data_IF_890650997343
#
_entry.id   IF_890650997343
#
_cell.length_a   1.000
_cell.length_b   1.000
_cell.length_c   1.000
_cell.angle_alpha   90.00
_cell.angle_beta   90.00
_cell.angle_gamma   90.00
#
_symmetry.space_group_name_H-M   'P 1'
#
loop_
_entity.id
_entity.type
_entity.pdbx_description
1 polymer ?
#
# COMPACT_ATOMS: atom_id res chain seq x y z
N UNK A 1 -0.18 -2.11 -22.54
CA UNK A 1 0.50 -2.35 -21.60
C UNK A 1 -0.24 -2.92 -20.45
N UNK A 2 0.35 -4.04 -19.90
CA UNK A 2 -0.59 -4.89 -18.60
C UNK A 2 -0.07 -3.79 -17.50
N UNK A 3 -1.48 -2.67 -16.73
CA UNK A 3 -1.31 -2.16 -15.91
C UNK A 3 -1.08 -3.28 -14.32
N UNK A 4 -0.28 -3.56 -13.91
CA UNK A 4 0.12 -4.31 -12.65
C UNK A 4 0.13 -3.33 -11.74
N UNK A 5 -1.06 -3.06 -11.21
CA UNK A 5 -1.06 -1.62 -9.76
C UNK A 5 -2.41 -2.77 -8.99
N UNK A 6 -2.13 -2.68 -7.56
CA UNK A 6 -3.17 -2.92 -6.58
C UNK A 6 -3.11 -1.86 -5.30
N UNK A 7 -4.40 -1.75 -5.14
CA UNK A 7 -4.53 -0.65 -3.64
C UNK A 7 -5.06 -2.02 -2.74
N UNK A 8 -5.15 -3.13 -1.95
CA UNK A 8 -5.39 -3.45 -0.97
C UNK A 8 -5.78 -3.09 0.02
N UNK A 9 -7.10 -2.31 0.65
CA UNK A 9 -7.40 -1.84 1.76
C UNK A 9 -7.51 -2.84 2.85
N UNK A 10 -6.39 -3.51 3.44
CA UNK A 10 -6.47 -4.25 4.53
C UNK A 10 -7.41 -4.20 5.93
N UNK A 11 -8.20 -4.69 6.36
CA UNK A 11 -9.06 -4.45 7.63
C UNK A 11 -8.80 -5.48 8.36
N UNK A 12 -8.83 -5.48 9.72
CA UNK A 12 -8.34 -6.35 10.86
C UNK A 12 -9.62 -7.46 10.76
N UNK A 13 -8.31 -8.62 11.10
CA UNK A 13 -9.20 -10.00 11.54
C UNK A 13 -9.77 -10.39 10.27
N UNK A 14 -9.67 -10.41 8.92
CA UNK A 14 -10.38 -10.66 7.70
C UNK A 14 -9.20 -11.57 6.93
N UNK A 15 -8.48 -12.39 7.35
CA UNK A 15 -7.20 -13.28 6.61
C UNK A 15 -6.45 -12.11 6.05
N UNK A 16 -6.31 -10.46 5.84
CA UNK A 16 -5.94 -9.93 5.14
C UNK A 16 -4.30 -9.94 5.00
N UNK A 17 -3.77 -10.23 6.11
CA UNK A 17 -2.35 -10.77 6.10
C UNK A 17 -1.50 -11.70 5.31
N UNK A 18 -2.64 -12.70 4.77
CA UNK A 18 -2.77 -13.72 4.00
C UNK A 18 -2.55 -13.31 2.64
N UNK A 19 -3.56 -12.50 2.47
CA UNK A 19 -3.71 -11.59 0.93
C UNK A 19 -2.46 -10.93 1.12
N UNK A 20 -2.26 -9.94 2.17
CA UNK A 20 -0.91 -8.92 1.97
C UNK A 20 0.24 -9.82 1.85
N UNK A 21 0.43 -11.19 2.11
CA UNK A 21 2.08 -11.99 1.57
C UNK A 21 2.02 -11.83 0.40
N UNK A 22 0.71 -12.69 -0.12
CA UNK A 22 0.29 -13.35 -1.28
C UNK A 22 0.83 -12.06 -2.39
N UNK A 23 0.35 -10.48 -1.90
CA UNK A 23 0.20 -9.42 -2.63
C UNK A 23 2.11 -9.51 -2.79
N UNK A 24 2.87 -9.54 -1.87
CA UNK A 24 4.04 -8.90 -1.81
C UNK A 24 5.19 -10.11 -2.61
N UNK A 25 4.87 -11.31 -2.23
CA UNK A 25 5.75 -12.50 -3.16
C UNK A 25 5.28 -12.16 -4.99
N UNK A 26 3.91 -11.79 -5.18
CA UNK A 26 3.98 -11.30 -6.03
C UNK A 26 4.68 -10.24 -7.22
N UNK A 27 4.64 -9.31 -5.89
CA UNK A 27 5.11 -7.80 -6.25
C UNK A 27 6.60 -8.03 -5.97
N UNK A 28 7.38 -8.81 -5.44
CA UNK A 28 9.03 -9.14 -5.57
C UNK A 28 9.02 -10.10 -7.11
N UNK A 29 8.38 -10.84 -7.07
CA UNK A 29 8.42 -12.01 -8.78
C UNK A 29 8.57 -11.33 -9.79
N UNK A 30 7.53 -10.51 -9.76
CA UNK A 30 7.75 -9.44 -10.82
C UNK A 30 7.85 -7.63 -10.63
N UNK A 31 8.93 -8.09 -9.76
CA UNK A 31 9.64 -6.63 -9.87
C UNK A 31 8.82 -5.21 -9.80
N UNK A 32 8.11 -5.34 -9.04
CA UNK A 32 6.95 -4.38 -8.46
C UNK A 32 6.87 -3.64 -6.87
N UNK A 33 7.27 -2.20 -7.43
CA UNK A 33 7.47 -1.83 -6.08
C UNK A 33 6.36 -1.61 -4.95
N UNK A 34 6.84 -2.08 -3.86
CA UNK A 34 5.31 -2.17 -2.40
C UNK A 34 5.57 -1.31 -1.48
N UNK A 35 4.83 -0.30 -1.36
CA UNK A 35 4.62 0.92 -0.35
C UNK A 35 4.54 0.17 0.59
N UNK A 36 6.15 0.78 1.78
CA UNK A 36 6.24 0.39 2.83
C UNK A 36 6.06 1.55 3.58
N UNK A 37 5.76 1.69 4.72
CA UNK A 37 5.30 2.66 5.98
C UNK A 37 6.96 3.31 6.39
N UNK A 38 6.88 4.67 6.73
CA UNK A 38 7.72 5.37 7.02
C UNK A 38 8.15 4.80 8.34
N UNK A 39 9.31 5.15 8.56
CA UNK A 39 10.04 4.09 9.94
C UNK A 39 9.48 4.95 11.94
N UNK A 40 8.86 6.00 11.48
CA UNK A 40 7.79 6.39 11.96
C UNK A 40 6.66 6.20 12.59
N UNK A 41 6.14 5.59 11.41
CA UNK A 41 4.80 5.22 11.28
C UNK A 41 4.10 3.44 11.08
N UNK A 42 5.33 2.61 12.35
CA UNK A 42 5.20 1.18 12.43
C UNK A 42 4.60 0.31 11.00
N UNK A 43 3.89 -0.28 11.23
CA UNK A 43 3.54 -1.42 10.24
C UNK A 43 1.79 -0.80 9.19
N UNK A 44 1.79 -0.36 10.32
CA UNK A 44 0.01 0.12 9.44
C UNK A 44 -0.25 1.51 9.42
N UNK A 45 1.05 2.69 8.30
CA UNK A 45 1.10 3.57 7.98
C UNK A 45 0.18 4.89 9.45
N UNK A 46 0.82 4.73 10.46
CA UNK A 46 0.53 5.64 11.62
C UNK A 46 -1.09 5.36 11.82
N UNK A 47 -1.76 4.13 11.26
CA UNK A 47 -2.90 3.84 11.80
C UNK A 47 -3.04 4.10 13.46
N UNK A 48 -4.15 4.96 13.73
CA UNK A 48 -5.82 5.30 13.25
C UNK A 48 -5.63 6.48 12.55
N UNK A 49 -4.90 7.23 12.29
CA UNK A 49 -4.86 8.20 11.39
C UNK A 49 -5.36 8.16 10.17
N UNK A 50 -6.14 9.42 9.51
CA UNK A 50 -6.73 9.61 8.27
C UNK A 50 -5.31 8.99 7.45
N UNK A 51 -4.83 8.46 6.35
CA UNK A 51 -3.91 8.07 5.26
C UNK A 51 -3.16 9.08 5.01
N UNK A 52 -1.91 9.35 5.17
CA UNK A 52 -1.21 10.33 4.12
C UNK A 52 -0.14 9.66 3.12
N UNK A 53 0.18 10.19 1.84
CA UNK A 53 1.41 9.71 1.16
C UNK A 53 2.83 9.77 1.89
N UNK A 54 2.64 10.85 3.45
CA UNK A 54 3.87 11.12 3.73
C UNK A 54 3.96 9.59 4.88
N UNK A 55 3.02 8.73 5.36
CA UNK A 55 3.45 8.08 6.10
C UNK A 55 4.32 6.63 5.00
N UNK A 56 4.36 6.73 3.84
CA UNK A 56 4.69 5.81 2.84
C UNK A 56 6.23 6.37 3.14
N UNK A 57 7.16 5.11 2.99
CA UNK A 57 8.69 5.18 3.05
C UNK A 57 9.43 5.97 1.77
N UNK A 58 10.23 7.26 1.72
CA UNK A 58 10.53 7.69 0.23
C UNK A 58 11.04 6.68 -0.61
N UNK A 59 12.06 6.04 -0.30
CA UNK A 59 11.96 4.94 -1.09
C UNK A 59 11.38 4.11 -1.89
N UNK A 60 10.00 3.95 -1.75
CA UNK A 60 9.17 3.02 -2.37
C UNK A 60 7.80 4.24 -2.82
N UNK A 61 8.16 5.42 -3.48
CA UNK A 61 7.34 5.90 -3.63
C UNK A 61 7.79 6.16 -5.44
N UNK A 62 6.86 6.17 -6.47
CA UNK A 62 5.48 5.89 -6.48
C UNK A 62 5.21 4.30 -6.02
N UNK A 63 4.65 3.58 -5.20
CA UNK A 63 4.06 2.15 -5.02
C UNK A 63 3.33 1.87 -6.48
N UNK A 64 3.77 0.34 -7.03
CA UNK A 64 2.89 -0.15 -7.52
C UNK A 64 1.11 -1.07 -6.65
N UNK A 65 1.94 -1.74 -5.48
CA UNK A 65 1.21 -2.25 -4.80
C UNK A 65 0.72 -1.61 -3.25
N UNK A 66 0.08 -1.37 -3.26
CA UNK A 66 -0.42 -1.33 -1.32
C UNK A 66 -1.12 -2.04 -0.75
N UNK A 67 -0.92 -2.76 0.02
CA UNK A 67 -1.56 -4.17 0.55
C UNK A 67 -1.29 -4.26 2.27
N UNK A 68 -1.01 -3.03 3.12
CA UNK A 68 -1.35 -3.09 4.39
C UNK A 68 -2.63 -2.22 4.66
N UNK A 69 -2.74 -2.27 6.31
CA UNK A 69 -3.39 -1.72 6.81
C UNK A 69 -3.09 -0.19 7.56
N UNK A 70 -4.36 0.65 6.59
CA UNK A 70 -4.29 2.28 7.05
C UNK A 70 -5.60 2.28 7.11
N UNK A 71 -6.03 3.66 7.38
CA UNK A 71 -7.54 4.32 7.09
C UNK A 71 -7.92 5.03 6.27
N UNK A 72 -8.31 5.05 5.13
CA UNK A 72 -8.66 5.20 3.83
C UNK A 72 -8.83 6.76 3.54
N UNK A 73 -8.31 7.04 2.50
CA UNK A 73 -8.11 8.32 2.09
C UNK A 73 -8.05 8.42 0.98
N UNK A 74 -9.26 9.08 -0.06
CA UNK A 74 -8.76 8.67 -1.46
C UNK A 74 -8.45 9.43 -1.83
N UNK A 75 -8.15 11.15 -1.94
CA UNK A 75 -7.20 11.76 -2.36
C UNK A 75 -5.94 11.65 -1.89
N UNK A 76 -5.74 11.26 -1.01
CA UNK A 76 -4.38 10.82 -0.65
C UNK A 76 -3.80 9.15 -1.49
N UNK A 77 -4.74 8.72 -1.52
CA UNK A 77 -4.34 7.08 -2.58
C UNK A 77 -4.23 7.42 -3.77
N UNK A 78 -5.28 8.30 -4.36
CA UNK A 78 -5.15 8.66 -5.88
C UNK A 78 -3.93 9.63 -6.06
N UNK A 79 -3.46 10.77 -5.23
CA UNK A 79 -2.34 11.13 -5.65
C UNK A 79 -0.80 9.89 -5.31
N UNK A 80 -0.93 8.97 -3.96
CA UNK A 80 0.21 7.57 -4.13
C UNK A 80 0.16 6.96 -5.36
N UNK A 81 -1.17 6.33 -5.95
CA UNK A 81 -0.95 5.30 -6.58
C UNK A 81 -1.04 6.00 -8.11
N UNK A 82 -0.35 4.79 -8.66
CA UNK A 82 -0.75 5.31 -10.44
C UNK A 82 -2.13 5.55 -11.10
N UNK A 83 -2.19 5.97 -11.63
CA UNK A 83 -3.92 6.85 -12.33
C UNK A 83 -4.99 5.33 -12.63
N UNK A 84 -5.72 5.36 -12.39
CA UNK A 84 -7.03 4.26 -12.46
C UNK A 84 -6.73 3.22 -11.76
N UNK A 85 -6.09 3.06 -10.33
CA UNK A 85 -6.10 2.17 -9.34
C UNK A 85 -6.78 2.09 -8.18
N UNK A 86 -7.59 3.41 -7.74
CA UNK A 86 -8.64 3.88 -6.85
C UNK A 86 -9.58 4.80 -6.99
#
# INVERSE_FOLDING_TARGET
PKHMTVAFLKTHKTAGTTVQNILFRFAERHNLTVALPHPSCEHQFCYPRNFSAHFVHPATRPPHVLASHLRFDRAELERLMPPGTV
#
